data_IF_174984478558
#
_entry.id   IF_174984478558
#
_cell.length_a   1.000
_cell.length_b   1.000
_cell.length_c   1.000
_cell.angle_alpha   90.00
_cell.angle_beta   90.00
_cell.angle_gamma   90.00
#
_symmetry.space_group_name_H-M   'P 1'
#
loop_
_entity.id
_entity.type
_entity.pdbx_description
1 polymer ?
#
# COMPACT_ATOMS: atom_id res chain seq x y z
N UNK A 1 9.55 -11.72 -27.83
CA UNK A 1 9.16 -9.89 -27.31
C UNK A 1 9.92 -10.74 -25.70
N UNK A 2 11.19 -9.69 -25.05
CA UNK A 2 11.72 -10.21 -23.34
C UNK A 2 10.60 -9.69 -22.91
N UNK A 3 10.63 -10.71 -21.27
CA UNK A 3 9.98 -10.47 -20.43
C UNK A 3 9.94 -8.78 -19.40
N UNK A 4 11.43 -8.36 -20.06
CA UNK A 4 11.39 -6.66 -19.39
C UNK A 4 11.04 -5.70 -20.40
N UNK A 5 10.76 -5.88 -21.63
CA UNK A 5 9.70 -5.32 -22.41
C UNK A 5 8.65 -5.38 -22.13
N UNK A 6 7.80 -6.30 -21.56
CA UNK A 6 6.83 -6.51 -21.55
C UNK A 6 5.92 -6.01 -20.14
N UNK A 7 7.20 -6.13 -19.21
CA UNK A 7 7.01 -5.56 -18.04
C UNK A 7 7.14 -3.66 -18.31
N UNK A 8 8.08 -3.44 -18.94
CA UNK A 8 8.12 -2.02 -19.19
C UNK A 8 7.15 -0.94 -19.95
N UNK A 9 6.54 -1.98 -20.95
CA UNK A 9 5.18 -1.66 -21.13
C UNK A 9 3.88 -1.48 -20.87
N UNK A 10 3.66 -2.53 -20.04
CA UNK A 10 2.58 -2.74 -19.63
C UNK A 10 2.87 -1.84 -17.99
N UNK A 11 3.74 -1.48 -17.23
CA UNK A 11 4.46 -0.23 -16.28
C UNK A 11 4.13 0.89 -16.36
N UNK A 12 4.80 1.42 -18.01
CA UNK A 12 4.40 2.56 -18.55
C UNK A 12 2.96 3.08 -18.93
N UNK A 13 2.18 2.23 -19.16
CA UNK A 13 1.05 2.24 -19.72
C UNK A 13 0.54 2.41 -18.15
N UNK A 14 0.02 1.67 -17.01
CA UNK A 14 -0.58 1.91 -15.69
C UNK A 14 0.14 3.22 -15.32
N UNK A 15 1.02 3.09 -15.44
CA UNK A 15 1.63 4.54 -14.68
C UNK A 15 1.00 5.57 -15.23
N UNK A 16 0.84 5.91 -16.96
CA UNK A 16 0.56 6.63 -17.49
C UNK A 16 -1.09 7.19 -17.49
N UNK A 17 -1.78 5.91 -17.60
CA UNK A 17 -3.14 5.77 -17.07
C UNK A 17 -3.71 6.37 -15.48
N UNK A 18 -2.70 6.00 -14.47
CA UNK A 18 -3.00 6.10 -13.26
C UNK A 18 -2.50 7.97 -13.11
N UNK A 19 -1.48 8.12 -13.64
CA UNK A 19 -1.28 9.78 -13.42
C UNK A 19 -2.32 10.61 -14.00
N UNK A 20 -2.78 10.49 -15.22
CA UNK A 20 -4.24 11.20 -15.44
C UNK A 20 -5.32 10.61 -14.80
N UNK A 21 -5.87 9.64 -14.19
CA UNK A 21 -6.96 9.60 -12.90
C UNK A 21 -6.60 10.42 -12.17
N UNK A 22 -5.37 10.52 -11.68
CA UNK A 22 -5.02 10.73 -10.19
C UNK A 22 -5.23 12.48 -10.66
N UNK A 23 -4.64 13.17 -11.37
CA UNK A 23 -4.71 14.23 -11.52
C UNK A 23 -6.52 14.84 -11.85
N UNK A 24 -7.24 14.39 -12.70
CA UNK A 24 -8.65 14.08 -12.62
C UNK A 24 -9.67 13.89 -11.62
N UNK A 25 -9.18 12.88 -10.77
CA UNK A 25 -9.57 13.20 -9.31
C UNK A 25 -8.94 13.76 -8.23
N UNK A 26 -8.26 14.72 -8.09
CA UNK A 26 -7.35 15.26 -6.99
C UNK A 26 -6.67 14.05 -6.12
N UNK A 27 -5.98 12.85 -6.47
CA UNK A 27 -5.30 11.61 -5.84
C UNK A 27 -4.01 12.14 -6.19
N UNK A 28 -3.17 11.44 -5.28
CA UNK A 28 -1.36 11.45 -5.33
C UNK A 28 -1.62 10.55 -6.41
N UNK A 29 -0.71 11.00 -7.20
CA UNK A 29 -0.18 10.13 -8.41
C UNK A 29 1.11 9.32 -8.17
N UNK A 30 1.71 9.63 -7.24
CA UNK A 30 3.03 8.57 -6.21
C UNK A 30 2.12 7.45 -5.58
N UNK A 31 0.79 7.30 -4.82
CA UNK A 31 0.44 6.59 -4.51
C UNK A 31 -0.13 5.04 -5.68
N UNK A 32 -0.39 5.61 -6.66
CA UNK A 32 -0.71 4.29 -7.61
C UNK A 32 0.67 3.81 -7.93
N UNK A 33 2.09 5.09 -7.93
CA UNK A 33 3.50 4.22 -8.40
C UNK A 33 3.55 3.31 -7.37
N UNK A 34 3.53 3.19 -6.18
CA UNK A 34 3.63 2.20 -4.96
C UNK A 34 2.54 1.60 -5.08
N UNK A 35 1.58 1.19 -5.87
CA UNK A 35 0.21 0.42 -6.32
C UNK A 35 0.90 -0.55 -7.04
N UNK A 36 1.29 -0.12 -8.15
CA UNK A 36 1.67 -0.64 -9.35
C UNK A 36 3.34 -1.46 -8.86
N UNK A 37 3.68 -0.44 -8.25
CA UNK A 37 5.55 -1.60 -7.98
C UNK A 37 5.10 -2.64 -7.09
N UNK A 38 3.66 -2.89 -5.37
CA UNK A 38 3.41 -3.38 -4.77
C UNK A 38 3.01 -4.72 -5.95
N UNK A 39 2.02 -4.77 -7.12
CA UNK A 39 1.63 -5.52 -7.87
C UNK A 39 2.86 -6.31 -8.48
N UNK A 40 4.23 -5.68 -9.14
CA UNK A 40 5.08 -5.85 -9.96
C UNK A 40 6.18 -6.98 -8.85
N UNK A 41 5.74 -6.47 -7.62
CA UNK A 41 6.65 -7.28 -6.59
C UNK A 41 6.10 -8.43 -5.86
N UNK A 42 4.66 -8.94 -6.29
CA UNK A 42 3.64 -9.43 -5.76
C UNK A 42 4.62 -10.80 -6.07
N UNK A 43 4.76 -12.30 -5.16
CA UNK A 43 5.17 -13.44 -5.70
C UNK A 43 4.37 -14.02 -6.33
N UNK A 44 2.90 -13.55 -6.76
CA UNK A 44 1.97 -14.54 -7.33
C UNK A 44 1.71 -13.75 -8.88
N UNK A 45 1.39 -13.94 -9.83
CA UNK A 45 1.39 -13.37 -11.38
C UNK A 45 -0.28 -13.10 -11.57
N UNK A 46 -0.65 -12.11 -12.24
CA UNK A 46 -1.38 -11.61 -13.10
C UNK A 46 -2.91 -11.47 -11.84
N UNK A 47 -4.18 -11.57 -12.59
CA UNK A 47 -4.85 -10.69 -11.57
C UNK A 47 -5.20 -11.72 -10.13
N UNK A 48 -4.02 -13.08 -9.45
CA UNK A 48 -4.29 -12.99 -8.32
C UNK A 48 -2.88 -12.39 -7.39
N UNK A 49 -2.05 -11.91 -8.60
CA UNK A 49 -0.84 -10.94 -7.70
C UNK A 49 -1.71 -9.71 -7.83
N UNK A 50 -2.40 -9.30 -8.48
CA UNK A 50 -3.09 -7.43 -8.56
C UNK A 50 -3.90 -8.13 -7.07
N UNK A 51 -4.90 -8.93 -6.90
CA UNK A 51 -5.71 -8.80 -6.03
C UNK A 51 -4.89 -8.93 -4.31
N UNK A 52 -4.01 -9.86 -4.57
CA UNK A 52 -3.48 -9.64 -3.25
C UNK A 52 -2.74 -8.60 -2.97
N UNK A 53 -1.90 -7.62 -4.04
CA UNK A 53 -1.26 -6.44 -3.71
C UNK A 53 -2.45 -5.81 -3.47
N UNK A 54 -3.34 -5.23 -4.01
CA UNK A 54 -4.54 -4.26 -3.76
C UNK A 54 -5.28 -4.89 -1.69
N UNK A 55 -5.24 -6.10 -1.92
CA UNK A 55 -5.75 -6.30 -0.45
C UNK A 55 -4.94 -5.91 0.57
N UNK A 56 -3.69 -6.51 0.49
CA UNK A 56 -2.29 -6.07 1.20
C UNK A 56 -2.17 -4.86 1.48
N UNK A 57 -2.16 -3.42 0.01
CA UNK A 57 -2.05 -2.16 -0.06
C UNK A 57 -3.09 -1.46 1.15
N UNK A 58 -4.60 -1.85 1.30
CA UNK A 58 -5.70 -1.24 1.53
C UNK A 58 -5.96 -1.82 3.17
N UNK A 59 -4.85 -3.00 3.45
CA UNK A 59 -5.10 -3.73 4.79
C UNK A 59 -3.75 -2.89 5.31
N UNK A 60 -2.72 -2.14 4.71
CA UNK A 60 -1.40 -1.02 4.99
C UNK A 60 -2.23 -0.12 5.10
N UNK A 61 -3.00 0.70 4.34
CA UNK A 61 -4.33 1.58 5.19
C UNK A 61 -5.04 1.32 5.92
N UNK A 62 -5.18 0.51 6.45
CA UNK A 62 -6.54 0.41 7.96
C UNK A 62 -5.00 0.40 9.12
N UNK A 63 -4.55 -0.47 8.81
CA UNK A 63 -2.87 -0.39 9.83
C UNK A 63 -2.54 1.27 10.30
N UNK A 64 -2.35 1.91 9.13
CA UNK A 64 -1.35 3.23 9.13
C UNK A 64 -2.55 4.10 9.88
N UNK A 65 -4.21 3.86 9.94
CA UNK A 65 -4.95 5.02 10.23
C UNK A 65 -5.14 4.03 12.28
N UNK A 66 -5.44 3.17 12.22
CA UNK A 66 -4.93 2.18 13.50
C UNK A 66 -3.83 3.06 14.09
N UNK A 67 -2.76 2.99 13.46
CA UNK A 67 -1.56 3.62 14.27
C UNK A 67 -1.58 5.68 14.70
N UNK A 68 -2.25 6.06 13.64
CA UNK A 68 -2.93 7.55 13.69
C UNK A 68 -3.69 8.06 14.23
N UNK A 69 -4.69 6.87 14.62
CA UNK A 69 -5.60 7.35 15.88
C UNK A 69 -5.49 6.85 17.05
N UNK A 70 -4.72 5.81 17.26
CA UNK A 70 -4.03 5.23 18.58
C UNK A 70 -3.06 6.05 19.11
N UNK A 71 -2.11 6.73 18.51
CA UNK A 71 -1.06 8.10 18.61
C UNK A 71 -1.59 9.06 19.43
N UNK A 72 -2.73 9.64 18.34
CA UNK A 72 -3.44 10.64 18.76
C UNK A 72 -3.98 10.89 20.14
N UNK A 73 -4.56 9.86 20.92
CA UNK A 73 -4.93 9.48 22.13
C UNK A 73 -3.96 9.45 22.65
N UNK A 74 -3.02 8.97 22.50
CA UNK A 74 -1.49 9.46 24.02
C UNK A 74 -0.58 10.07 23.76
N UNK A 75 -0.74 11.41 23.84
CA UNK A 75 -0.02 12.37 24.01
C UNK A 75 1.31 12.20 24.45
N UNK A 76 2.26 10.45 24.36
CA UNK A 76 3.22 10.76 24.87
C UNK A 76 4.35 9.99 23.42
N UNK A 77 5.07 11.05 23.16
CA UNK A 77 5.65 10.45 21.59
C UNK A 77 6.35 8.70 21.85
N UNK A 78 6.98 8.34 22.74
CA UNK A 78 7.24 7.16 23.24
C UNK A 78 5.87 6.24 22.53
N UNK A 79 4.81 6.44 23.51
CA UNK A 79 3.81 5.19 23.17
C UNK A 79 3.27 4.96 21.97
N UNK A 80 3.56 6.23 20.79
CA UNK A 80 3.78 6.03 19.40
C UNK A 80 4.77 5.18 18.97
N UNK A 81 5.92 5.09 19.17
CA UNK A 81 6.37 3.81 18.72
C UNK A 81 6.16 2.42 19.49
N UNK A 82 5.59 2.45 20.71
CA UNK A 82 5.24 1.19 20.95
C UNK A 82 4.00 0.70 20.27
N UNK A 83 3.02 1.28 20.02
CA UNK A 83 1.75 1.30 19.18
C UNK A 83 2.55 0.83 17.72
N UNK A 84 3.26 1.63 16.72
CA UNK A 84 3.70 1.12 15.58
C UNK A 84 4.21 -0.26 15.88
N UNK A 85 5.10 -0.42 16.78
CA UNK A 85 6.08 -1.65 16.73
C UNK A 85 4.85 -2.96 16.86
N UNK A 86 3.94 -2.95 17.71
CA UNK A 86 2.60 -3.57 18.09
C UNK A 86 1.77 -4.09 16.51
N UNK A 87 1.59 -3.23 15.66
CA UNK A 87 0.74 -2.91 14.71
C UNK A 87 2.05 -3.34 13.35
N UNK A 88 2.79 -3.27 13.85
CA UNK A 88 3.87 -4.01 12.41
C UNK A 88 3.83 -5.22 12.74
N UNK A 89 4.39 -5.91 14.44
CA UNK A 89 3.91 -6.83 14.47
C UNK A 89 2.51 -8.17 14.12
N UNK A 90 1.33 -7.19 14.44
CA UNK A 90 0.11 -7.75 13.78
C UNK A 90 0.36 -7.77 12.32
N UNK A 91 0.67 -6.81 11.50
CA UNK A 91 0.31 -6.40 10.18
C UNK A 91 1.60 -7.94 9.45
N UNK A 92 2.68 -8.25 9.72
CA UNK A 92 3.03 -9.57 9.77
C UNK A 92 2.37 -10.40 10.18
N UNK A 93 1.83 -11.03 11.45
CA UNK A 93 0.73 -12.19 11.54
C UNK A 93 -0.29 -11.89 10.83
N UNK A 94 -0.75 -11.45 10.22
CA UNK A 94 -1.97 -11.10 9.36
C UNK A 94 -1.50 -12.17 8.06
N UNK A 95 -0.43 -12.15 7.89
CA UNK A 95 0.30 -12.86 6.29
C UNK A 95 -0.11 -14.55 6.88
N UNK A 96 -0.64 -14.87 7.94
CA UNK A 96 -1.21 -16.34 7.71
C UNK A 96 -2.34 -16.58 7.18
N UNK A 97 -2.89 -15.13 6.89
CA UNK A 97 -4.39 -15.78 5.58
C UNK A 97 -3.62 -15.32 4.16
N UNK A 98 -3.65 -16.26 3.49
CA UNK A 98 -3.21 -16.12 2.17
C UNK A 98 -3.85 -15.31 1.16
N UNK A 99 -4.38 -14.60 1.33
CA UNK A 99 -4.81 -13.54 0.37
C UNK A 99 -4.11 -11.95 0.93
N UNK A 100 -3.35 -12.00 2.24
CA UNK A 100 -2.42 -11.13 2.83
C UNK A 100 -0.99 -11.65 2.94
N UNK A 101 -0.74 -12.61 2.65
CA UNK A 101 0.56 -13.15 2.48
C UNK A 101 1.52 -12.53 1.87
N UNK A 102 1.17 -11.05 1.12
CA UNK A 102 2.54 -10.48 0.78
C UNK A 102 2.61 -9.06 2.05
N UNK A 103 3.11 -9.43 2.78
CA UNK A 103 3.60 -8.47 4.31
C UNK A 103 4.40 -7.39 3.42
N UNK A 104 4.72 -7.13 2.41
CA UNK A 104 6.04 -6.02 1.53
C UNK A 104 4.79 -4.93 1.37
N UNK A 105 3.52 -5.50 0.82
CA UNK A 105 2.55 -4.65 0.23
C UNK A 105 1.42 -4.06 1.34
N UNK A 106 1.45 -4.52 2.40
CA UNK A 106 0.84 -3.94 3.58
C UNK A 106 1.87 -3.29 4.34
N UNK A 107 3.05 -3.46 4.10
CA UNK A 107 3.95 -1.82 4.62
C UNK A 107 3.67 -0.59 3.77
N UNK A 108 3.89 -1.45 2.59
CA UNK A 108 3.53 -0.18 1.33
C UNK A 108 2.47 0.89 1.59
N UNK A 109 1.30 0.51 1.99
CA UNK A 109 -0.14 1.02 2.07
C UNK A 109 -0.18 1.52 3.22
N UNK A 110 0.88 1.33 4.03
CA UNK A 110 0.89 1.81 5.37
C UNK A 110 1.43 3.05 5.37
N UNK A 111 2.71 2.77 4.72
CA UNK A 111 3.45 4.07 4.06
C UNK A 111 3.13 4.77 3.41
N UNK A 112 2.19 5.06 2.74
CA UNK A 112 1.80 5.43 1.77
C UNK A 112 0.54 6.84 2.31
N UNK A 113 0.00 5.80 3.39
CA UNK A 113 -1.15 6.94 4.37
C UNK A 113 -0.62 7.54 5.03
N UNK A 114 0.90 7.43 5.53
CA UNK A 114 1.65 8.27 6.59
C UNK A 114 1.80 9.17 5.77
N UNK A 115 2.67 9.03 4.44
CA UNK A 115 3.15 9.92 3.71
C UNK A 115 2.15 10.92 3.25
N UNK A 116 0.51 10.34 2.73
CA UNK A 116 -0.96 11.27 2.96
C UNK A 116 -1.32 11.72 3.94
N UNK A 117 -0.25 11.70 5.04
CA UNK A 117 -0.56 12.67 6.66
C UNK A 117 -1.81 11.96 7.39
N UNK A 118 -1.92 10.77 7.33
CA UNK A 118 -3.92 10.24 7.24
C UNK A 118 -4.72 10.48 6.66
N UNK A 119 -4.55 11.26 5.58
CA UNK A 119 -5.57 11.74 4.23
C UNK A 119 -5.69 10.04 3.35
N UNK A 120 -6.43 8.72 4.35
CA UNK A 120 -6.31 7.75 3.19
C UNK A 120 -7.30 7.73 2.03
N UNK A 121 -8.43 8.79 1.63
CA UNK A 121 -8.92 9.00 -0.03
C UNK A 121 -7.96 9.06 -0.54
N UNK A 122 -6.91 9.66 -0.39
CA UNK A 122 -6.02 10.00 -1.60
C UNK A 122 -5.18 9.33 -2.10
N UNK A 123 -5.29 8.20 -1.61
CA UNK A 123 -4.27 6.79 -1.38
C UNK A 123 -5.03 5.33 -1.86
N UNK A 124 -5.94 5.50 -2.15
CA UNK A 124 -6.77 4.14 -2.40
C UNK A 124 -7.12 4.61 -3.49
N UNK A 125 -7.28 3.34 -4.50
CA UNK A 125 -6.90 2.41 -4.66
C UNK A 125 -5.83 1.51 -4.78
N UNK A 126 -4.52 2.69 -4.30
CA UNK A 126 -3.20 2.39 -4.68
C UNK A 126 -2.80 1.00 -3.75
#
# INVERSE_FOLDING_TARGET
MSTLFAIALTTGILSGIWGWIAVSLGLLSWAGFLGCTSYFASPRDGLKGLGQSLLTNLSGVFWAMVIIHTSQWVSIEIIGYVVTAIVAFVMCIQAQKSWLAYIPGTFIGCCATFAAAGNWQLVIPS
#
